data_IF_315203596637
#
_entry.id   IF_315203596637
#
_cell.length_a   1.000
_cell.length_b   1.000
_cell.length_c   1.000
_cell.angle_alpha   90.00
_cell.angle_beta   90.00
_cell.angle_gamma   90.00
#
_symmetry.space_group_name_H-M   'P 1'
#
loop_
_entity.id
_entity.type
_entity.pdbx_description
1 polymer ?
#
# COMPACT_ATOMS: atom_id res chain seq x y z
N UNK A 1 51.15 73.12 -13.69
CA UNK A 1 52.28 73.75 -13.50
C UNK A 1 52.03 74.10 -11.88
N UNK A 2 53.42 73.68 -11.56
CA UNK A 2 53.18 73.58 -10.10
C UNK A 2 53.18 75.04 -9.53
N UNK A 3 53.16 75.17 -8.63
CA UNK A 3 53.61 76.54 -7.46
C UNK A 3 53.38 76.02 -6.40
N UNK A 4 54.70 75.66 -5.50
CA UNK A 4 54.98 75.97 -3.92
C UNK A 4 55.29 77.43 -4.00
N UNK A 5 55.00 78.15 -3.27
CA UNK A 5 55.85 78.93 -2.22
C UNK A 5 55.07 79.11 -0.99
N UNK A 6 55.97 78.64 0.43
CA UNK A 6 55.66 79.04 1.52
C UNK A 6 57.09 80.18 1.96
N UNK A 7 56.79 80.36 3.12
CA UNK A 7 56.58 80.03 4.69
C UNK A 7 57.00 81.48 5.37
N UNK A 8 56.31 81.17 6.79
CA UNK A 8 56.88 82.13 8.07
C UNK A 8 56.17 83.00 9.03
N UNK A 9 55.53 82.66 9.73
CA UNK A 9 55.74 82.47 11.21
C UNK A 9 55.72 83.98 12.01
N UNK A 10 54.68 84.19 12.52
CA UNK A 10 55.22 84.89 13.89
C UNK A 10 54.22 84.29 15.47
N UNK A 11 55.06 84.50 16.05
CA UNK A 11 54.57 84.82 17.91
C UNK A 11 52.88 84.87 18.59
N UNK A 12 52.85 84.38 19.38
CA UNK A 12 51.52 84.87 20.53
C UNK A 12 51.85 85.73 21.11
N UNK A 13 50.62 86.46 21.43
CA UNK A 13 50.58 87.03 22.49
C UNK A 13 49.24 86.23 23.42
N UNK A 14 49.30 87.30 24.63
CA UNK A 14 48.62 86.81 25.63
C UNK A 14 46.93 87.37 25.77
N UNK A 15 46.28 86.55 26.88
CA UNK A 15 45.18 86.54 26.59
C UNK A 15 44.15 87.87 27.14
N UNK A 16 43.62 88.69 26.11
CA UNK A 16 42.17 89.29 26.66
C UNK A 16 41.22 89.04 26.95
N UNK A 17 40.64 90.29 27.97
CA UNK A 17 39.07 89.95 28.82
C UNK A 17 37.94 88.68 28.20
N UNK A 18 37.23 87.90 29.23
CA UNK A 18 36.66 87.08 28.95
C UNK A 18 35.13 87.93 28.37
N UNK A 19 34.16 87.84 27.47
CA UNK A 19 34.03 88.31 26.61
C UNK A 19 32.96 86.21 26.55
N UNK A 20 31.73 86.29 27.07
CA UNK A 20 31.16 85.22 27.27
C UNK A 20 30.54 85.21 26.39
N UNK A 21 31.05 83.96 24.68
CA UNK A 21 29.74 83.87 23.78
C UNK A 21 28.96 83.13 24.22
N UNK A 22 27.69 83.13 23.94
CA UNK A 22 26.63 82.20 24.30
C UNK A 22 26.77 81.42 23.92
N UNK A 23 26.62 80.18 24.59
CA UNK A 23 26.19 78.52 24.80
C UNK A 23 25.41 78.30 23.54
N UNK A 24 25.59 78.52 22.27
CA UNK A 24 24.86 77.74 21.40
C UNK A 24 24.64 76.47 21.53
N UNK A 25 23.66 75.74 22.36
CA UNK A 25 23.35 74.83 22.97
C UNK A 25 22.84 73.83 21.68
N UNK A 26 24.00 72.76 21.14
CA UNK A 26 24.28 71.76 20.31
C UNK A 26 22.72 71.57 20.38
N UNK A 27 21.16 71.64 19.61
CA UNK A 27 20.49 70.91 19.85
C UNK A 27 20.35 69.63 20.23
N UNK A 28 19.74 68.57 20.65
CA UNK A 28 20.02 67.47 21.44
C UNK A 28 20.09 66.13 20.41
N UNK A 29 20.61 65.81 20.12
CA UNK A 29 21.01 64.71 18.63
C UNK A 29 19.51 63.97 19.09
N UNK A 30 18.17 64.25 18.93
CA UNK A 30 17.24 62.99 18.91
C UNK A 30 17.45 62.22 18.40
N UNK A 31 17.98 60.98 19.06
CA UNK A 31 18.16 59.95 18.62
C UNK A 31 16.54 59.43 18.39
N UNK A 32 16.38 59.13 16.87
CA UNK A 32 14.90 58.63 16.49
C UNK A 32 14.72 57.20 16.93
N UNK A 33 14.38 56.96 18.03
CA UNK A 33 14.43 55.90 18.81
C UNK A 33 12.66 55.24 18.27
N UNK A 34 12.74 54.83 17.29
CA UNK A 34 11.29 53.94 16.59
C UNK A 34 10.32 54.04 17.68
N UNK A 35 9.40 54.36 17.57
CA UNK A 35 8.09 54.01 18.80
C UNK A 35 8.53 52.29 19.24
N UNK A 36 8.18 52.20 20.29
CA UNK A 36 7.99 50.44 20.62
C UNK A 36 7.15 49.96 19.54
N UNK A 37 6.17 49.82 19.10
CA UNK A 37 5.66 49.43 18.20
C UNK A 37 5.79 48.53 17.10
N UNK A 38 7.03 49.80 16.67
CA UNK A 38 7.98 49.08 15.14
C UNK A 38 8.56 48.14 15.63
N UNK A 39 9.49 47.91 16.35
CA UNK A 39 10.52 47.08 17.90
C UNK A 39 9.16 45.64 17.51
N UNK A 40 8.30 46.04 18.21
CA UNK A 40 7.20 44.79 18.75
C UNK A 40 6.79 44.02 17.36
N UNK A 41 5.84 45.14 16.16
CA UNK A 41 6.29 44.80 14.80
C UNK A 41 7.60 43.93 14.31
N UNK A 42 8.26 44.61 14.22
CA UNK A 42 9.75 44.11 13.38
C UNK A 42 10.00 42.36 14.47
N UNK A 43 9.80 42.34 15.96
CA UNK A 43 10.24 40.84 16.24
C UNK A 43 8.94 40.37 16.48
N UNK A 44 7.67 40.44 16.10
CA UNK A 44 6.29 39.49 15.71
C UNK A 44 6.90 38.75 14.00
N UNK A 45 7.25 40.05 13.17
CA UNK A 45 7.52 39.58 11.70
C UNK A 45 8.82 38.50 11.83
N UNK A 46 10.29 38.73 12.26
CA UNK A 46 11.00 38.01 12.68
C UNK A 46 10.90 36.55 13.48
N UNK A 47 9.85 36.53 14.26
CA UNK A 47 9.46 35.60 15.00
C UNK A 47 7.93 34.70 14.02
N UNK A 48 7.26 35.14 13.09
CA UNK A 48 6.86 34.58 11.94
C UNK A 48 7.77 33.86 10.94
N UNK A 49 8.67 34.36 10.43
CA UNK A 49 9.88 34.09 9.80
C UNK A 49 10.47 33.14 10.33
N UNK A 50 11.52 33.32 11.40
CA UNK A 50 11.54 31.92 12.36
C UNK A 50 10.94 30.87 12.00
N UNK A 51 9.70 30.58 12.59
CA UNK A 51 8.75 29.80 12.69
C UNK A 51 8.21 29.25 11.35
N UNK A 52 7.79 30.08 10.78
CA UNK A 52 8.26 29.25 8.97
C UNK A 52 9.07 28.75 8.57
N UNK A 53 10.12 29.07 8.57
CA UNK A 53 11.51 28.47 8.18
C UNK A 53 11.74 27.15 9.04
N UNK A 54 11.22 26.68 10.46
CA UNK A 54 11.72 26.20 10.95
C UNK A 54 10.61 24.79 10.76
N UNK A 55 9.13 25.70 10.46
CA UNK A 55 8.20 24.35 9.71
C UNK A 55 8.39 23.93 8.43
N UNK A 56 9.22 25.10 7.43
CA UNK A 56 9.71 24.34 5.97
C UNK A 56 10.66 23.90 6.06
N UNK A 57 11.42 23.78 7.13
CA UNK A 57 13.22 22.80 7.45
C UNK A 57 12.51 21.57 7.80
N UNK A 58 11.50 21.50 8.99
CA UNK A 58 11.02 20.33 9.16
C UNK A 58 10.29 19.37 8.07
N UNK A 59 9.56 20.20 7.24
CA UNK A 59 8.82 19.98 6.30
C UNK A 59 9.99 19.00 5.24
N UNK A 60 10.81 20.11 5.01
CA UNK A 60 11.84 19.47 3.58
C UNK A 60 12.39 18.36 4.21
N UNK A 61 13.20 18.45 5.49
CA UNK A 61 14.17 17.26 5.67
C UNK A 61 13.44 15.83 6.10
N UNK A 62 11.75 15.77 6.37
CA UNK A 62 11.04 14.76 6.53
C UNK A 62 10.50 14.07 5.15
N UNK A 63 10.29 15.03 4.33
CA UNK A 63 10.32 14.53 2.81
C UNK A 63 11.53 14.14 2.41
N UNK A 64 12.81 15.06 2.57
CA UNK A 64 14.22 14.31 2.29
C UNK A 64 14.39 13.05 2.76
N UNK A 65 13.77 12.42 3.88
CA UNK A 65 13.91 10.85 4.12
C UNK A 65 12.84 10.10 3.77
N UNK A 66 12.20 10.72 3.58
CA UNK A 66 11.05 9.52 2.71
C UNK A 66 11.08 9.28 1.38
N UNK A 67 11.55 10.72 0.78
CA UNK A 67 11.78 10.03 -0.45
C UNK A 67 12.61 9.34 -0.76
N UNK A 68 13.58 8.82 0.19
CA UNK A 68 14.88 8.33 0.22
C UNK A 68 14.22 6.68 0.99
N UNK A 69 13.28 6.80 1.49
CA UNK A 69 13.03 5.38 2.17
C UNK A 69 12.05 4.46 0.97
N UNK A 70 12.33 3.15 1.08
CA UNK A 70 11.84 2.16 0.40
C UNK A 70 10.54 1.85 1.10
N UNK A 71 10.64 1.68 2.07
CA UNK A 71 9.00 1.58 2.72
C UNK A 71 7.97 2.66 2.56
N UNK A 72 7.94 3.75 1.99
CA UNK A 72 7.00 4.74 1.65
C UNK A 72 6.60 4.22 0.26
N UNK A 73 7.55 3.34 -0.60
CA UNK A 73 6.89 2.93 -2.19
C UNK A 73 8.36 2.48 -2.61
N UNK A 74 8.16 1.68 -3.93
CA UNK A 74 9.22 1.34 -5.19
C UNK A 74 9.36 2.72 -5.82
N UNK A 75 7.68 3.51 -5.73
CA UNK A 75 8.25 4.96 -6.71
C UNK A 75 8.03 5.88 -5.70
N UNK A 76 8.92 7.24 -6.36
CA UNK A 76 9.37 8.75 -5.74
C UNK A 76 7.59 9.32 -5.43
N UNK A 77 6.92 8.74 -6.60
CA UNK A 77 4.89 9.68 -6.39
C UNK A 77 4.55 8.83 -5.04
N UNK A 78 4.64 7.93 -4.89
CA UNK A 78 4.49 6.66 -4.10
C UNK A 78 4.99 7.19 -2.76
N UNK A 79 6.36 7.43 -2.75
CA UNK A 79 7.00 8.26 -1.52
C UNK A 79 6.84 9.35 -0.96
N UNK A 80 6.59 10.26 -1.96
CA UNK A 80 5.77 11.63 -1.84
C UNK A 80 4.51 11.08 -1.37
N UNK A 81 3.27 10.57 -1.66
CA UNK A 81 2.25 10.70 -1.56
C UNK A 81 1.47 9.81 -0.15
N UNK A 82 2.61 8.80 0.13
CA UNK A 82 2.64 8.22 1.59
C UNK A 82 2.79 9.41 3.02
N UNK A 83 4.16 10.29 2.79
CA UNK A 83 4.82 10.96 3.32
C UNK A 83 3.00 12.32 3.58
N UNK A 84 2.77 13.11 2.46
CA UNK A 84 1.73 13.94 2.36
C UNK A 84 0.47 13.10 3.59
N UNK A 85 0.48 11.98 3.30
CA UNK A 85 -1.12 11.47 3.89
C UNK A 85 -0.62 11.76 5.71
N UNK A 86 0.96 11.40 5.48
CA UNK A 86 1.27 11.16 7.59
C UNK A 86 1.45 12.57 7.94
N UNK A 87 1.85 13.80 7.08
CA UNK A 87 1.65 15.11 7.78
C UNK A 87 0.45 15.70 7.54
N UNK A 88 -0.79 15.13 7.11
CA UNK A 88 -2.15 16.09 7.32
C UNK A 88 -2.07 16.41 6.00
N UNK A 89 -1.04 16.31 4.65
CA UNK A 89 -1.18 16.90 3.24
C UNK A 89 -2.27 15.65 2.49
N UNK A 90 -2.69 15.28 2.99
CA UNK A 90 -3.78 13.58 2.59
C UNK A 90 -4.83 14.21 1.50
N UNK A 91 -5.54 15.33 1.63
CA UNK A 91 -6.84 15.51 1.28
C UNK A 91 -5.90 16.00 -0.06
N UNK A 92 -4.83 17.04 -0.19
CA UNK A 92 -4.24 17.59 -1.61
C UNK A 92 -3.86 16.35 -2.42
N UNK A 93 -2.81 15.43 -1.47
CA UNK A 93 -2.63 14.23 -2.27
C UNK A 93 -3.81 13.66 -3.41
N UNK A 94 -4.90 13.23 -2.44
CA UNK A 94 -5.91 12.57 -2.84
C UNK A 94 -6.39 13.91 -4.12
N UNK A 95 -6.42 14.84 -4.00
CA UNK A 95 -7.06 16.09 -5.35
C UNK A 95 -6.38 15.66 -6.07
N UNK A 96 -4.70 15.81 -6.26
CA UNK A 96 -3.84 15.30 -6.86
C UNK A 96 -3.79 14.16 -7.98
N UNK A 97 -4.12 13.20 -7.39
CA UNK A 97 -4.18 12.04 -8.07
C UNK A 97 -5.85 11.67 -8.58
N UNK A 98 -6.58 12.54 -8.06
CA UNK A 98 -7.99 12.96 -8.59
C UNK A 98 -8.08 13.54 -10.17
N UNK A 99 -7.15 15.02 -10.15
CA UNK A 99 -7.41 15.35 -11.01
C UNK A 99 -6.05 14.73 -12.23
N UNK A 100 -5.28 14.02 -11.53
CA UNK A 100 -4.09 12.92 -12.63
C UNK A 100 -4.86 12.63 -13.70
N UNK A 101 -5.96 11.54 -13.09
CA UNK A 101 -6.60 10.35 -13.28
C UNK A 101 -8.02 10.91 -14.03
N UNK A 102 -8.41 12.23 -13.99
CA UNK A 102 -8.87 12.70 -15.11
C UNK A 102 -8.41 13.55 -16.39
N UNK A 103 -7.16 13.77 -15.93
CA UNK A 103 -6.42 13.97 -17.56
C UNK A 103 -5.35 12.52 -18.21
N UNK A 104 -5.50 11.71 -17.50
CA UNK A 104 -4.58 10.55 -17.99
C UNK A 104 -5.34 9.38 -17.61
N UNK A 105 -7.20 9.43 -18.21
CA UNK A 105 -8.01 8.20 -18.04
C UNK A 105 -7.37 6.41 -18.74
N UNK A 106 -7.39 5.83 -18.21
CA UNK A 106 -7.49 4.46 -18.85
C UNK A 106 -7.98 4.28 -20.27
N UNK A 107 -7.54 3.84 -20.77
CA UNK A 107 -7.32 3.59 -22.54
C UNK A 107 -8.26 2.75 -22.41
N UNK A 108 -9.38 3.41 -23.63
CA UNK A 108 -10.13 2.65 -23.82
C UNK A 108 -9.79 1.64 -25.49
N UNK A 109 -10.20 0.50 -25.49
CA UNK A 109 -9.88 -0.60 -26.91
C UNK A 109 -8.52 -1.01 -26.64
N UNK A 110 -7.66 -1.30 -27.83
CA UNK A 110 -6.77 -1.98 -27.75
C UNK A 110 -6.56 -3.58 -27.43
N UNK A 111 -5.23 -3.72 -27.80
CA UNK A 111 -4.68 -5.60 -27.27
C UNK A 111 -3.40 -4.91 -26.04
N UNK A 112 -3.38 -5.46 -25.11
CA UNK A 112 -2.50 -5.37 -24.22
C UNK A 112 -1.33 -6.06 -24.64
N UNK A 113 0.12 -4.90 -24.35
CA UNK A 113 1.37 -5.57 -24.71
C UNK A 113 1.77 -6.91 -24.11
N UNK A 114 2.43 -7.59 -24.81
CA UNK A 114 2.86 -8.95 -24.83
C UNK A 114 3.42 -9.37 -23.33
N UNK A 115 4.43 -8.18 -23.30
CA UNK A 115 5.26 -7.79 -21.94
C UNK A 115 4.12 -7.55 -20.61
N UNK A 116 3.35 -7.15 -20.79
CA UNK A 116 2.27 -7.07 -19.70
C UNK A 116 1.35 -8.75 -19.40
N UNK A 117 1.62 -9.99 -20.22
CA UNK A 117 1.08 -10.68 -20.08
C UNK A 117 1.85 -11.69 -19.34
N UNK A 118 1.11 -12.45 -18.30
CA UNK A 118 1.58 -13.28 -17.50
C UNK A 118 2.70 -14.14 -17.68
N UNK A 119 3.71 -15.03 -17.68
CA UNK A 119 3.98 -16.25 -17.96
C UNK A 119 3.61 -17.62 -18.12
N UNK A 120 2.92 -18.06 -18.41
CA UNK A 120 2.74 -19.61 -18.36
C UNK A 120 3.68 -20.56 -18.09
N UNK A 121 3.79 -21.11 -16.88
CA UNK A 121 4.54 -22.48 -16.58
C UNK A 121 3.73 -23.69 -17.06
N UNK A 122 4.50 -24.21 -17.58
CA UNK A 122 4.49 -25.84 -18.46
C UNK A 122 4.98 -26.51 -17.35
N UNK A 123 3.75 -27.16 -16.45
CA UNK A 123 4.25 -27.92 -15.41
C UNK A 123 3.80 -30.02 -15.76
N UNK A 124 4.91 -30.38 -15.38
CA UNK A 124 4.60 -31.83 -15.69
C UNK A 124 3.71 -32.39 -15.55
N UNK A 125 2.55 -33.47 -15.14
CA UNK A 125 1.29 -33.80 -15.62
C UNK A 125 1.18 -34.32 -13.85
N UNK A 126 0.15 -33.73 -12.93
CA UNK A 126 -0.42 -33.39 -12.06
C UNK A 126 -0.39 -34.79 -11.56
N UNK A 127 0.67 -35.61 -10.33
CA UNK A 127 0.02 -36.73 -9.61
C UNK A 127 -0.81 -36.23 -8.26
N UNK A 128 -1.54 -37.06 -7.99
CA UNK A 128 -2.50 -37.02 -6.53
C UNK A 128 -3.66 -36.11 -6.90
N UNK A 129 -4.52 -36.28 -6.13
CA UNK A 129 -5.95 -35.82 -6.02
C UNK A 129 -6.19 -34.34 -5.55
N UNK A 130 -6.89 -33.67 -6.15
CA UNK A 130 -6.85 -32.08 -5.34
C UNK A 130 -8.00 -32.54 -4.50
N UNK A 131 -7.98 -31.40 -3.32
CA UNK A 131 -8.88 -31.44 -1.75
C UNK A 131 -9.93 -30.75 -2.83
N UNK A 132 -9.75 -29.49 -3.43
CA UNK A 132 -11.18 -28.69 -3.98
C UNK A 132 -10.62 -28.90 -5.25
N UNK A 133 -11.92 -29.01 -5.99
CA UNK A 133 -12.17 -28.59 -7.92
C UNK A 133 -11.31 -27.88 -8.14
N UNK A 134 -10.48 -27.98 -9.29
CA UNK A 134 -9.56 -27.30 -10.17
C UNK A 134 -11.00 -26.06 -10.80
N UNK A 135 -10.49 -24.76 -10.27
CA UNK A 135 -11.73 -23.84 -11.17
C UNK A 135 -11.57 -23.84 -12.51
N UNK A 136 -13.03 -23.59 -12.97
CA UNK A 136 -13.27 -23.49 -14.38
C UNK A 136 -12.91 -22.44 -14.72
N UNK A 137 -12.30 -22.65 -16.23
CA UNK A 137 -11.99 -21.53 -16.74
C UNK A 137 -12.78 -20.04 -16.81
N UNK A 138 -12.01 -19.28 -16.80
CA UNK A 138 -12.67 -17.42 -16.51
C UNK A 138 -13.46 -17.11 -17.46
N UNK A 139 -14.92 -16.67 -18.24
CA UNK A 139 -14.92 -16.02 -18.77
C UNK A 139 -14.61 -14.60 -19.32
N UNK A 140 -13.96 -14.46 -20.57
CA UNK A 140 -13.57 -13.18 -21.12
C UNK A 140 -14.85 -12.18 -20.92
N UNK A 141 -14.28 -10.98 -20.33
CA UNK A 141 -15.51 -9.62 -20.71
C UNK A 141 -15.44 -9.17 -21.89
N UNK A 142 -14.28 -9.63 -22.69
CA UNK A 142 -14.18 -8.67 -24.09
C UNK A 142 -14.77 -9.89 -25.78
N UNK A 143 -14.70 -9.64 -26.34
CA UNK A 143 -15.95 -10.09 -27.14
C UNK A 143 -14.38 -11.11 -28.15
N UNK A 144 -13.45 -11.28 -27.67
CA UNK A 144 -12.62 -12.12 -28.53
C UNK A 144 -11.49 -11.79 -27.72
N UNK A 145 -11.43 -13.60 -26.52
CA UNK A 145 -10.30 -13.82 -26.00
C UNK A 145 -9.10 -13.66 -26.71
N UNK A 146 -8.02 -13.21 -25.47
CA UNK A 146 -6.53 -13.90 -25.71
C UNK A 146 -5.96 -15.12 -25.57
N UNK A 147 -5.01 -15.47 -26.26
CA UNK A 147 -4.66 -16.79 -25.99
C UNK A 147 -3.78 -16.74 -24.81
N UNK A 148 -4.52 -18.37 -23.84
CA UNK A 148 -4.55 -18.39 -22.37
C UNK A 148 -5.26 -17.84 -21.58
N UNK A 149 -6.04 -16.43 -22.03
CA UNK A 149 -7.18 -15.76 -21.28
C UNK A 149 -8.03 -16.52 -20.56
N UNK A 150 -8.34 -16.47 -19.36
CA UNK A 150 -8.98 -17.54 -18.34
C UNK A 150 -8.76 -18.81 -17.90
N UNK A 151 -7.49 -19.17 -18.08
CA UNK A 151 -7.14 -20.45 -18.30
C UNK A 151 -6.32 -20.61 -17.28
N UNK A 152 -6.38 -21.57 -16.44
CA UNK A 152 -5.74 -21.44 -15.25
C UNK A 152 -4.07 -22.54 -15.44
N UNK A 153 -3.40 -21.59 -14.82
CA UNK A 153 -2.18 -22.60 -14.87
C UNK A 153 -1.65 -22.97 -13.29
N UNK A 154 -1.05 -23.79 -12.94
CA UNK A 154 -0.14 -24.16 -11.54
C UNK A 154 1.05 -23.04 -11.38
N UNK A 155 0.97 -22.69 -9.96
CA UNK A 155 1.40 -21.85 -9.68
C UNK A 155 2.47 -21.75 -8.36
N UNK A 156 4.03 -21.50 -7.94
CA UNK A 156 4.37 -22.07 -6.94
C UNK A 156 5.04 -23.08 -6.40
N UNK A 157 5.26 -23.37 -5.29
CA UNK A 157 5.57 -24.43 -4.91
C UNK A 157 4.29 -25.50 -4.94
N UNK A 158 4.62 -26.80 -5.28
CA UNK A 158 3.95 -28.04 -5.68
C UNK A 158 4.13 -28.75 -4.05
N UNK A 159 2.84 -29.33 -3.60
CA UNK A 159 2.95 -30.38 -2.58
C UNK A 159 3.87 -31.74 -3.04
N UNK A 160 4.12 -32.51 -1.41
CA UNK A 160 5.44 -33.18 -2.06
C UNK A 160 4.82 -34.70 -3.08
N UNK A 161 3.19 -34.73 -3.17
CA UNK A 161 2.92 -35.64 -3.67
C UNK A 161 2.81 -35.22 -5.34
N UNK A 162 2.59 -33.94 -5.75
CA UNK A 162 3.09 -32.97 -6.96
C UNK A 162 1.95 -32.71 -7.21
N UNK A 163 0.88 -32.24 -6.24
CA UNK A 163 -0.57 -31.73 -6.09
C UNK A 163 0.11 -30.02 -6.18
N UNK A 164 -0.39 -29.03 -7.06
CA UNK A 164 -0.34 -27.69 -6.95
C UNK A 164 -1.51 -27.29 -6.04
N UNK A 165 -1.45 -25.91 -5.24
CA UNK A 165 -1.89 -25.85 -4.06
C UNK A 165 -2.88 -24.28 -4.75
N UNK A 166 -1.95 -23.61 -5.99
CA UNK A 166 -2.61 -22.08 -5.95
C UNK A 166 -2.36 -22.70 -8.11
N UNK A 167 -3.35 -21.85 -8.56
CA UNK A 167 -3.80 -22.19 -9.90
C UNK A 167 -3.50 -20.41 -10.41
N UNK A 168 -3.16 -19.47 -11.44
CA UNK A 168 -3.09 -18.27 -11.76
C UNK A 168 -4.10 -18.46 -13.05
N UNK A 169 -4.28 -17.57 -13.16
CA UNK A 169 -4.65 -16.89 -14.97
C UNK A 169 -5.12 -15.63 -15.00
N UNK A 170 -5.46 -14.65 -15.91
CA UNK A 170 -5.68 -13.74 -16.47
C UNK A 170 -6.50 -13.34 -17.15
N UNK A 171 -7.39 -12.11 -17.12
CA UNK A 171 -8.67 -11.95 -18.07
C UNK A 171 -8.75 -10.17 -18.21
N UNK A 172 -9.41 -9.86 -19.08
CA UNK A 172 -9.54 -8.46 -19.14
C UNK A 172 -10.11 -7.88 -17.90
N UNK A 173 -10.40 -6.54 -17.70
CA UNK A 173 -10.82 -5.57 -16.51
C UNK A 173 -12.70 -5.92 -16.58
N UNK A 174 -13.05 -5.49 -17.92
CA UNK A 174 -14.08 -4.91 -18.54
C UNK A 174 -14.08 -5.52 -20.41
N UNK A 175 -15.17 -4.96 -20.56
CA UNK A 175 -15.31 -5.00 -22.32
C UNK A 175 -14.38 -4.04 -22.99
N UNK A 176 -14.25 -2.63 -22.28
CA UNK A 176 -13.74 -1.32 -22.75
C UNK A 176 -12.74 -1.35 -22.64
N UNK A 177 -11.97 -1.45 -21.80
CA UNK A 177 -10.14 -1.10 -21.42
C UNK A 177 -9.47 -2.72 -21.74
N UNK A 178 -9.30 -2.73 -23.00
CA UNK A 178 -9.48 -4.04 -23.87
C UNK A 178 -7.86 -4.27 -23.61
N UNK A 179 -6.99 -2.78 -23.57
CA UNK A 179 -5.40 -2.91 -23.61
C UNK A 179 -4.84 -3.69 -22.11
N UNK A 180 -5.33 -3.88 -21.01
CA UNK A 180 -5.20 -4.03 -19.68
C UNK A 180 -5.47 -5.62 -19.28
N UNK A 181 -4.95 -6.16 -18.65
CA UNK A 181 -5.05 -7.50 -17.79
C UNK A 181 -5.31 -7.44 -16.51
N UNK A 182 -6.27 -8.25 -15.72
CA UNK A 182 -6.08 -7.97 -14.47
C UNK A 182 -5.56 -9.73 -14.00
N UNK A 183 -4.80 -10.31 -13.22
CA UNK A 183 -3.72 -11.07 -12.60
C UNK A 183 -5.07 -11.78 -11.63
N UNK A 184 -5.26 -13.14 -11.89
CA UNK A 184 -6.07 -13.68 -10.69
C UNK A 184 -5.87 -14.78 -10.40
N UNK A 185 -5.59 -15.26 -8.78
CA UNK A 185 -4.82 -16.19 -8.25
C UNK A 185 -6.08 -17.01 -7.63
N UNK A 186 -6.10 -18.16 -7.77
CA UNK A 186 -7.01 -19.61 -7.04
C UNK A 186 -6.38 -20.50 -6.09
N UNK A 187 -6.83 -20.32 -4.27
CA UNK A 187 -5.62 -20.94 -3.52
C UNK A 187 -6.78 -21.85 -2.87
N UNK A 188 -6.05 -23.19 -2.83
CA UNK A 188 -6.66 -24.03 -2.42
C UNK A 188 -6.44 -24.30 -0.51
N UNK A 189 -7.51 -23.71 -0.12
CA UNK A 189 -7.38 -23.55 1.59
C UNK A 189 -7.52 -24.90 2.30
N UNK A 190 -7.58 -26.32 1.72
CA UNK A 190 -7.52 -27.12 2.50
C UNK A 190 -5.97 -27.79 2.23
N UNK A 191 -5.17 -27.42 0.95
CA UNK A 191 -3.86 -27.49 0.81
C UNK A 191 -2.95 -26.28 1.36
N UNK A 192 -3.28 -25.06 1.93
CA UNK A 192 -2.58 -24.05 2.51
C UNK A 192 -3.82 -23.70 3.71
N UNK A 193 -2.24 -23.29 4.47
CA UNK A 193 -2.33 -22.60 5.59
C UNK A 193 -1.82 -20.69 5.52
N UNK A 194 -3.18 -20.13 6.11
CA UNK A 194 -2.93 -18.67 5.71
C UNK A 194 -2.25 -18.24 7.10
N UNK A 195 -1.47 -17.17 7.03
CA UNK A 195 -0.59 -16.40 8.29
C UNK A 195 -0.64 -14.38 8.21
N UNK A 196 -1.40 -14.02 8.94
CA UNK A 196 -0.83 -12.75 8.92
C UNK A 196 0.25 -12.10 9.42
N UNK A 197 1.11 -11.37 8.60
CA UNK A 197 2.50 -10.62 8.93
C UNK A 197 1.61 -9.49 9.09
N UNK A 198 2.11 -9.00 10.59
CA UNK A 198 2.01 -7.52 10.75
C UNK A 198 2.83 -6.84 10.63
N UNK A 199 3.02 -5.40 10.10
CA UNK A 199 4.24 -4.51 9.77
C UNK A 199 4.40 -3.61 11.24
N UNK A 200 5.39 -2.97 11.42
CA UNK A 200 5.48 -2.05 12.38
C UNK A 200 5.18 -0.66 12.05
N UNK A 201 4.92 -0.63 10.55
CA UNK A 201 3.47 0.46 10.42
C UNK A 201 2.37 0.44 10.27
N UNK A 202 1.73 -0.67 9.93
CA UNK A 202 0.26 -1.53 9.65
C UNK A 202 0.62 -2.94 10.68
N UNK A 203 -0.48 -2.81 11.44
CA UNK A 203 -1.13 -1.87 12.15
C UNK A 203 -0.46 -0.53 13.00
N UNK A 204 1.09 -0.94 13.04
CA UNK A 204 1.26 -0.27 14.11
C UNK A 204 2.19 -0.53 15.37
N UNK A 205 2.19 -0.12 16.04
CA UNK A 205 2.84 -0.56 17.52
C UNK A 205 3.92 -1.91 17.88
N UNK A 206 4.31 -2.61 16.54
CA UNK A 206 5.25 -3.99 17.19
C UNK A 206 6.40 -3.42 17.82
N UNK A 207 7.27 -4.69 17.71
CA UNK A 207 7.55 -5.68 16.63
C UNK A 207 6.24 -6.84 17.21
N UNK A 208 5.74 -7.40 15.94
CA UNK A 208 4.75 -8.51 16.17
C UNK A 208 5.82 -9.86 15.67
N UNK A 209 4.98 -10.64 16.51
CA UNK A 209 6.22 -12.44 16.10
C UNK A 209 5.73 -12.83 14.31
N UNK A 210 4.85 -12.22 13.74
CA UNK A 210 4.91 -12.25 11.99
C UNK A 210 5.34 -11.12 11.75
N UNK A 211 5.93 -10.66 10.97
CA UNK A 211 6.49 -9.53 10.37
C UNK A 211 7.21 -9.97 9.43
N UNK A 212 7.63 -8.75 8.37
CA UNK A 212 9.01 -8.63 7.43
C UNK A 212 10.07 -8.84 8.39
N UNK A 213 11.42 -9.66 8.12
CA UNK A 213 11.16 -10.27 6.84
C UNK A 213 10.65 -11.77 7.17
N UNK A 214 10.30 -12.04 6.57
CA UNK A 214 10.09 -13.93 6.49
C UNK A 214 11.20 -14.45 6.44
N UNK A 215 11.18 -15.25 7.94
CA UNK A 215 12.28 -16.33 8.59
C UNK A 215 12.78 -17.37 7.63
N UNK A 216 13.68 -17.77 7.80
CA UNK A 216 14.33 -18.70 7.15
C UNK A 216 13.79 -19.86 6.76
N UNK A 217 13.13 -20.34 8.54
CA UNK A 217 11.96 -21.16 8.99
C UNK A 217 10.46 -21.24 8.02
N UNK A 218 10.22 -19.97 7.89
CA UNK A 218 8.49 -20.01 7.33
C UNK A 218 8.83 -20.17 5.91
N UNK A 219 10.09 -19.59 5.44
CA UNK A 219 9.98 -19.59 3.71
C UNK A 219 10.28 -21.25 3.23
N UNK A 220 10.51 -22.13 4.19
CA UNK A 220 10.46 -23.74 3.68
C UNK A 220 9.24 -24.30 3.24
N UNK A 221 8.33 -23.53 3.65
CA UNK A 221 6.81 -24.12 2.80
C UNK A 221 5.83 -22.91 2.64
N UNK A 222 6.29 -21.42 2.31
CA UNK A 222 5.54 -20.78 1.64
C UNK A 222 5.50 -21.09 -0.27
N UNK A 223 4.13 -20.85 -0.04
CA UNK A 223 3.86 -21.08 -1.76
C UNK A 223 3.51 -19.49 -2.25
N UNK A 224 2.64 -18.62 -1.68
CA UNK A 224 2.74 -17.14 -1.58
C UNK A 224 2.44 -16.10 -0.65
N UNK A 225 2.93 -15.22 -1.02
CA UNK A 225 2.60 -13.29 -0.35
C UNK A 225 1.95 -12.85 -1.09
N UNK A 226 0.81 -11.71 -0.49
CA UNK A 226 0.32 -10.79 -1.38
C UNK A 226 0.24 -9.62 -0.17
N UNK A 227 -0.42 -8.38 -0.55
CA UNK A 227 -0.86 -7.22 -0.02
C UNK A 227 -2.09 -7.37 0.99
N UNK A 228 -2.07 -6.51 1.70
CA UNK A 228 -3.07 -6.76 2.77
C UNK A 228 -4.12 -5.83 2.31
N UNK A 229 -4.78 -4.89 2.93
CA UNK A 229 -6.03 -3.45 3.02
C UNK A 229 -4.98 -2.58 3.09
N UNK A 230 -6.15 -1.18 3.29
CA UNK A 230 -5.23 -0.04 3.34
C UNK A 230 -4.32 0.71 4.58
N UNK A 231 -3.82 1.42 4.73
CA UNK A 231 -3.62 2.01 6.10
C UNK A 231 -4.93 1.90 6.79
N UNK A 232 -4.83 1.62 8.06
CA UNK A 232 -5.48 2.01 9.61
C UNK A 232 -6.70 2.96 9.63
N UNK A 233 -5.69 4.20 9.30
CA UNK A 233 -6.36 5.93 8.92
C UNK A 233 -8.20 5.48 7.67
N UNK A 234 -7.69 4.97 6.70
CA UNK A 234 -8.38 4.38 5.67
C UNK A 234 -8.81 3.57 5.29
N UNK A 235 -8.32 2.35 5.88
CA UNK A 235 -9.26 0.92 6.53
C UNK A 235 -11.01 0.91 6.66
N UNK A 236 -11.05 1.99 7.54
CA UNK A 236 -12.42 2.43 7.73
C UNK A 236 -13.14 0.75 8.81
N UNK A 237 -11.76 0.24 9.69
CA UNK A 237 -12.04 -1.50 10.02
C UNK A 237 -11.08 -1.31 11.31
N UNK A 238 -11.02 -2.69 11.97
CA UNK A 238 -10.37 -2.89 13.10
C UNK A 238 -9.52 -3.81 12.86
N UNK A 239 -8.03 -4.03 13.58
CA UNK A 239 -6.79 -5.21 13.68
C UNK A 239 -7.09 -5.91 14.46
N UNK A 240 -6.64 -7.12 14.87
CA UNK A 240 -6.89 -8.29 15.54
C UNK A 240 -5.48 -8.85 15.49
N UNK A 241 -4.08 -8.94 16.06
CA UNK A 241 -3.50 -9.88 15.82
C UNK A 241 -2.53 -9.95 17.44
N UNK A 242 -1.90 -11.19 17.03
CA UNK A 242 -0.88 -11.39 18.67
C UNK A 242 -1.75 -11.55 19.68
N UNK A 243 -3.29 -12.18 19.70
CA UNK A 243 -3.77 -11.48 20.70
C UNK A 243 -4.73 -10.41 21.50
N UNK A 244 -4.26 -9.39 20.78
CA UNK A 244 -4.50 -8.27 21.25
C UNK A 244 -5.17 -7.53 19.84
N UNK A 245 -6.36 -6.43 20.47
CA UNK A 245 -7.37 -5.66 19.61
C UNK A 245 -6.28 -4.73 19.62
N UNK A 246 -5.72 -4.60 18.39
CA UNK A 246 -4.90 -3.14 18.09
C UNK A 246 -5.92 -2.16 17.94
N UNK A 247 -6.82 -2.22 16.60
CA UNK A 247 -7.62 -1.53 16.60
C UNK A 247 -9.19 -2.43 16.62
N UNK A 248 -10.56 -1.69 17.32
CA UNK A 248 -11.84 -1.95 17.36
C UNK A 248 -12.36 -2.92 16.23
N UNK A 249 -12.59 -4.33 16.13
CA UNK A 249 -13.20 -4.64 15.09
C UNK A 249 -14.75 -4.34 15.46
N UNK A 250 -14.42 -3.75 13.55
CA UNK A 250 -15.89 -3.32 13.46
C UNK A 250 -17.13 -3.80 12.93
N UNK A 251 -18.33 -4.07 13.48
CA UNK A 251 -19.38 -4.63 12.89
C UNK A 251 -19.84 -4.62 11.37
N UNK A 252 -20.35 -5.15 10.45
CA UNK A 252 -20.28 -5.11 9.37
C UNK A 252 -18.83 -5.09 8.54
N UNK A 253 -17.79 -4.75 8.79
CA UNK A 253 -16.63 -4.74 8.03
C UNK A 253 -16.04 -5.91 7.44
N UNK A 254 -15.74 -6.11 6.19
CA UNK A 254 -15.55 -6.93 5.53
C UNK A 254 -13.81 -7.31 6.34
N UNK A 255 -13.78 -8.24 6.63
CA UNK A 255 -12.54 -9.30 7.29
C UNK A 255 -11.74 -10.66 6.68
N UNK A 256 -10.73 -10.66 6.55
CA UNK A 256 -10.03 -11.80 6.47
C UNK A 256 -10.10 -12.28 7.85
N UNK A 257 -10.48 -13.31 7.93
CA UNK A 257 -9.95 -14.08 10.08
C UNK A 257 -8.64 -14.85 9.17
N UNK A 258 -8.03 -15.43 10.18
CA UNK A 258 -6.77 -16.28 10.43
C UNK A 258 -6.99 -17.31 11.57
N UNK A 259 -7.29 -18.46 11.57
CA UNK A 259 -7.45 -18.95 12.47
C UNK A 259 -6.17 -19.45 12.88
N UNK A 260 -5.98 -19.88 14.43
CA UNK A 260 -4.76 -20.66 14.79
C UNK A 260 -4.29 -22.48 14.15
N UNK A 261 -5.16 -22.69 13.67
CA UNK A 261 -5.14 -23.90 12.59
C UNK A 261 -4.55 -23.17 11.09
N UNK A 262 -4.50 -22.06 10.95
CA UNK A 262 -4.38 -22.00 9.50
C UNK A 262 -5.23 -21.33 8.73
N UNK A 263 -6.40 -22.22 9.02
CA UNK A 263 -7.87 -21.48 7.89
C UNK A 263 -8.01 -20.33 7.97
N UNK A 264 -7.99 -19.84 6.74
CA UNK A 264 -8.63 -18.39 6.00
C UNK A 264 -10.13 -18.12 5.82
N UNK A 265 -10.61 -17.60 6.28
CA UNK A 265 -11.63 -17.14 5.75
C UNK A 265 -11.64 -15.90 5.71
N UNK A 266 -13.05 -15.02 4.50
CA UNK A 266 -13.47 -14.14 4.27
C UNK A 266 -14.76 -13.58 4.39
N UNK A 267 -15.14 -12.35 4.87
CA UNK A 267 -16.39 -12.33 5.13
C UNK A 267 -17.37 -10.59 6.29
N UNK A 268 -18.36 -10.50 6.66
CA UNK A 268 -18.66 -9.50 6.80
C UNK A 268 -18.75 -9.99 8.97
N UNK A 269 -17.49 -8.99 9.44
CA UNK A 269 -17.80 -8.94 10.79
C UNK A 269 -18.87 -8.78 11.47
N UNK A 270 -19.17 -9.94 12.72
CA UNK A 270 -20.28 -9.83 13.48
C UNK A 270 -21.22 -10.86 12.98
N UNK A 271 -21.94 -10.82 11.18
CA UNK A 271 -22.24 -11.39 10.53
C UNK A 271 -22.19 -12.81 10.29
N UNK A 272 -20.99 -12.99 9.78
CA UNK A 272 -20.37 -13.82 9.29
C UNK A 272 -19.43 -14.59 9.91
N UNK A 273 -19.03 -13.85 11.02
CA UNK A 273 -17.59 -13.84 11.95
C UNK A 273 -17.88 -13.32 13.50
N UNK A 274 -17.32 -13.81 14.53
CA UNK A 274 -17.04 -13.16 15.26
C UNK A 274 -15.95 -13.88 16.29
N UNK A 275 -15.50 -13.29 17.43
CA UNK A 275 -14.16 -13.82 18.22
C UNK A 275 -14.36 -15.24 18.36
N UNK A 276 -15.45 -16.28 18.34
CA UNK A 276 -15.71 -17.65 18.45
C UNK A 276 -14.85 -18.02 17.41
N UNK A 277 -14.51 -19.10 18.10
CA UNK A 277 -13.62 -20.32 17.25
C UNK A 277 -14.12 -20.71 15.69
N UNK A 278 -13.65 -21.26 15.17
CA UNK A 278 -14.31 -22.07 13.54
C UNK A 278 -14.41 -23.45 13.97
N UNK A 279 -15.25 -23.72 12.80
CA UNK A 279 -15.69 -25.22 13.23
C UNK A 279 -15.20 -26.24 13.35
N UNK A 280 -13.98 -26.10 13.47
CA UNK A 280 -12.79 -27.56 13.91
C UNK A 280 -12.38 -26.95 15.63
N UNK A 281 -13.20 -25.67 16.06
CA UNK A 281 -12.83 -25.63 17.55
C UNK A 281 -11.24 -24.51 17.43
N UNK A 282 -10.94 -24.23 16.27
CA UNK A 282 -10.01 -23.50 16.40
C UNK A 282 -9.91 -22.01 16.97
N UNK A 283 -9.44 -21.34 17.63
CA UNK A 283 -9.59 -20.07 17.91
C UNK A 283 -9.41 -18.91 17.23
N UNK A 284 -9.54 -17.84 17.12
CA UNK A 284 -9.36 -16.43 15.79
C UNK A 284 -7.75 -15.91 16.21
N UNK A 285 -6.93 -16.20 15.31
CA UNK A 285 -5.87 -16.09 15.64
C UNK A 285 -5.28 -14.23 15.04
N UNK A 286 -5.79 -14.13 14.20
CA UNK A 286 -5.91 -12.43 13.80
C UNK A 286 -6.91 -12.37 12.76
N UNK A 287 -7.31 -11.10 13.00
CA UNK A 287 -8.55 -10.17 11.76
C UNK A 287 -7.61 -8.95 11.11
N UNK A 288 -8.04 -8.66 9.87
CA UNK A 288 -7.23 -7.64 8.98
C UNK A 288 -8.95 -7.31 8.61
N UNK A 289 -9.71 -6.13 8.88
CA UNK A 289 -10.61 -5.52 8.00
C UNK A 289 -10.36 -4.67 7.50
N UNK A 290 -10.81 -4.74 6.10
CA UNK A 290 -10.70 -3.43 4.92
C UNK A 290 -12.62 -2.87 4.85
N UNK A 291 -12.68 -1.66 4.95
CA UNK A 291 -14.04 -1.32 4.42
C UNK A 291 -15.37 -2.16 4.70
N UNK A 292 -16.26 -2.41 3.94
CA UNK A 292 -17.26 -3.37 3.41
C UNK A 292 -17.24 -4.17 2.33
N UNK A 293 -17.97 -5.44 2.46
CA UNK A 293 -17.79 -6.21 1.21
C UNK A 293 -18.08 -5.59 -0.11
N UNK A 294 -17.94 -5.77 -1.40
CA UNK A 294 -17.84 -5.96 -2.64
C UNK A 294 -18.47 -7.12 -3.60
N UNK A 295 -18.37 -7.99 -2.85
CA UNK A 295 -19.01 -9.06 -3.28
C UNK A 295 -19.77 -9.91 -2.06
N UNK A 296 -20.84 -10.43 -2.14
CA UNK A 296 -21.96 -10.73 -1.33
C UNK A 296 -23.31 -11.64 -1.73
N UNK A 297 -23.47 -12.94 -1.32
CA UNK A 297 -23.87 -13.59 -2.31
C UNK A 297 -23.68 -13.75 -3.67
N UNK A 298 -22.43 -14.36 -3.78
CA UNK A 298 -21.79 -14.19 -5.00
C UNK A 298 -22.14 -13.46 -6.43
N UNK A 299 -22.88 -12.00 -6.09
CA UNK A 299 -23.16 -10.89 -6.79
C UNK A 299 -22.19 -9.75 -6.00
N UNK A 300 -21.72 -8.53 -7.28
CA UNK A 300 -21.55 -7.45 -6.77
C UNK A 300 -22.35 -6.61 -5.85
N UNK A 301 -21.90 -5.69 -4.73
CA UNK A 301 -23.18 -5.32 -3.19
C UNK A 301 -23.59 -4.12 -4.34
N UNK A 302 -24.88 -3.84 -4.14
CA UNK A 302 -25.27 -2.70 -4.78
C UNK A 302 -24.34 -1.07 -4.18
N UNK A 303 -24.74 -0.28 -5.50
CA UNK A 303 -23.75 1.21 -5.30
C UNK A 303 -22.63 0.95 -5.90
N UNK A 304 -21.77 -0.04 -6.11
CA UNK A 304 -20.12 0.09 -7.03
C UNK A 304 -20.28 0.82 -7.94
N UNK A 305 -21.15 0.95 -8.97
CA UNK A 305 -21.34 1.94 -9.63
C UNK A 305 -21.34 3.33 -9.43
N UNK A 306 -21.75 3.74 -8.36
CA UNK A 306 -21.97 5.11 -7.78
C UNK A 306 -20.47 5.94 -7.97
N UNK A 307 -20.25 6.66 -8.81
CA UNK A 307 -18.91 7.63 -8.73
C UNK A 307 -19.01 8.01 -7.12
N UNK A 308 -19.66 8.55 -6.32
CA UNK A 308 -19.23 8.83 -4.84
C UNK A 308 -19.57 7.26 -4.25
N UNK A 309 -18.87 5.93 -4.44
CA UNK A 309 -18.68 4.80 -3.72
C UNK A 309 -17.50 5.12 -2.74
N UNK A 310 -17.91 6.31 -1.74
CA UNK A 310 -17.18 6.68 -0.40
C UNK A 310 -16.50 5.39 0.15
N UNK A 311 -18.30 4.95 0.49
CA UNK A 311 -17.47 3.08 1.23
C UNK A 311 -16.26 2.68 0.68
N UNK A 312 -16.17 2.34 -0.35
CA UNK A 312 -15.08 1.41 -0.69
C UNK A 312 -14.05 2.28 -1.54
N UNK A 313 -13.45 3.50 -0.34
CA UNK A 313 -12.13 4.67 -0.99
C UNK A 313 -12.90 6.04 -1.06
N UNK A 314 -12.23 6.45 -0.23
CA UNK A 314 -12.55 8.41 0.15
C UNK A 314 -11.76 8.84 -1.72
N UNK A 315 -10.59 8.07 -1.23
CA UNK A 315 -8.88 8.48 -2.00
C UNK A 315 -9.58 9.00 -3.56
N UNK A 316 -10.98 8.25 -4.59
CA UNK A 316 -10.82 8.26 -5.98
C UNK A 316 -12.25 7.74 -6.22
N UNK A 317 -13.31 8.16 -5.34
CA UNK A 317 -14.63 7.86 -6.05
C UNK A 317 -15.48 6.28 -6.27
N UNK A 318 -14.60 5.51 -6.41
CA UNK A 318 -14.54 4.50 -6.45
C UNK A 318 -14.79 3.79 -8.11
N UNK A 319 -14.74 5.06 -9.00
CA UNK A 319 -14.85 4.79 -10.04
C UNK A 319 -13.81 4.89 -11.08
N UNK A 320 -12.89 5.36 -11.06
CA UNK A 320 -11.70 5.87 -11.55
C UNK A 320 -10.80 4.36 -11.71
N UNK A 321 -10.53 3.76 -12.81
CA UNK A 321 -10.02 2.56 -12.99
C UNK A 321 -8.30 2.61 -13.19
N UNK A 322 -8.14 2.61 -12.10
CA UNK A 322 -6.45 2.40 -10.99
C UNK A 322 -6.37 1.09 -10.93
N UNK A 323 -4.69 1.07 -10.31
CA UNK A 323 -4.45 -0.37 -9.69
C UNK A 323 -5.13 -0.53 -8.60
N UNK A 324 -6.04 -1.56 -8.39
CA UNK A 324 -6.47 -1.98 -7.47
C UNK A 324 -6.61 -3.72 -7.05
N UNK A 325 -6.44 -4.15 -6.29
CA UNK A 325 -7.09 -5.46 -6.24
C UNK A 325 -7.61 -6.16 -4.56
N UNK A 326 -7.93 -7.12 -4.83
CA UNK A 326 -9.22 -7.61 -3.87
C UNK A 326 -9.07 -8.99 -3.56
N UNK A 327 -9.65 -10.01 -2.41
CA UNK A 327 -9.66 -11.19 -2.00
C UNK A 327 -11.27 -11.34 -2.22
N UNK A 328 -11.32 -12.88 -2.55
CA UNK A 328 -12.68 -13.33 -2.40
C UNK A 328 -12.45 -14.78 -2.18
N UNK A 329 -13.57 -15.41 -1.22
CA UNK A 329 -14.12 -16.79 -1.01
C UNK A 329 -15.13 -17.21 -2.10
N UNK A 330 -14.79 -18.64 -2.49
CA UNK A 330 -15.91 -19.28 -2.51
C UNK A 330 -16.44 -20.52 -2.27
N UNK A 331 -17.78 -20.84 -2.53
CA UNK A 331 -18.81 -21.26 -1.89
C UNK A 331 -18.31 -22.78 -1.23
N UNK A 332 -16.81 -23.32 -2.03
CA UNK A 332 -16.12 -24.41 -1.37
C UNK A 332 -15.21 -24.32 -0.07
N UNK A 333 -14.98 -22.56 -0.50
CA UNK A 333 -13.77 -21.84 0.63
C UNK A 333 -12.52 -22.20 -0.37
N UNK A 334 -12.10 -21.97 -1.54
CA UNK A 334 -11.31 -21.14 -2.20
C UNK A 334 -11.06 -20.06 -1.89
N UNK A 335 -9.56 -19.84 -2.00
CA UNK A 335 -9.43 -18.09 -1.80
C UNK A 335 -9.25 -17.66 -3.05
N UNK A 336 -9.46 -16.67 -3.47
CA UNK A 336 -9.30 -15.80 -4.88
C UNK A 336 -8.76 -14.41 -4.92
N UNK A 337 -7.32 -14.38 -4.64
CA UNK A 337 -7.13 -13.38 -5.01
C UNK A 337 -7.27 -12.62 -6.63
N UNK A 338 -7.48 -11.24 -6.78
CA UNK A 338 -7.52 -10.66 -8.05
C UNK A 338 -7.12 -9.10 -7.94
N UNK A 339 -6.27 -9.22 -9.02
CA UNK A 339 -5.56 -7.45 -8.86
C UNK A 339 -4.71 -7.25 -10.32
N UNK A 340 -4.68 -6.34 -10.82
CA UNK A 340 -4.13 -5.53 -11.95
C UNK A 340 -4.58 -3.91 -11.82
N UNK A 341 -3.77 -2.94 -13.20
CA UNK A 341 -4.22 -1.68 -13.23
C UNK A 341 -5.72 -1.42 -14.32
N UNK A 342 -6.36 -0.41 -14.26
CA UNK A 342 -7.29 -0.09 -14.92
C UNK A 342 -8.82 -0.26 -14.01
N UNK A 343 -8.72 -1.15 -13.06
CA UNK A 343 -9.80 -1.73 -12.38
C UNK A 343 -10.81 -0.30 -11.89
N UNK A 344 -11.92 -0.10 -11.89
CA UNK A 344 -12.90 0.20 -11.16
C UNK A 344 -13.00 -0.41 -10.14
N UNK A 345 -13.98 -0.56 -8.93
CA UNK A 345 -14.35 -1.39 -7.37
C UNK A 345 -15.31 -2.11 -8.64
N UNK A 346 -15.83 -2.29 -9.06
CA UNK A 346 -16.94 -2.65 -9.99
C UNK A 346 -16.43 -3.83 -10.93
N UNK A 347 -15.44 -3.30 -11.72
CA UNK A 347 -14.77 -4.08 -12.31
C UNK A 347 -14.09 -5.64 -11.57
N UNK A 348 -13.54 -4.76 -10.24
CA UNK A 348 -12.67 -5.76 -9.09
C UNK A 348 -14.08 -6.78 -9.05
N UNK A 349 -14.92 -5.85 -7.96
CA UNK A 349 -16.60 -7.36 -8.00
C UNK A 349 -16.41 -8.25 -9.13
N UNK A 350 -16.83 -7.68 -10.08
CA UNK A 350 -17.49 -8.43 -11.52
C UNK A 350 -16.01 -9.39 -11.41
N UNK A 351 -14.82 -9.32 -11.39
CA UNK A 351 -13.84 -10.36 -11.79
C UNK A 351 -14.06 -11.64 -10.40
N UNK A 352 -13.90 -11.09 -9.00
CA UNK A 352 -14.13 -11.91 -8.03
C UNK A 352 -15.35 -12.93 -8.23
N UNK A 353 -16.27 -12.37 -8.39
CA UNK A 353 -17.58 -13.38 -8.59
C UNK A 353 -17.40 -14.00 -10.35
N UNK A 354 -16.49 -13.57 -11.06
CA UNK A 354 -16.59 -14.22 -12.79
C UNK A 354 -15.73 -15.20 -12.17
N UNK A 355 -14.87 -15.73 -10.83
CA UNK A 355 -14.13 -16.42 -10.37
C UNK A 355 -14.97 -17.28 -9.38
N UNK A 356 -15.77 -17.36 -9.12
CA UNK A 356 -16.38 -17.91 -8.09
C UNK A 356 -16.66 -17.18 -6.80
N UNK A 357 -16.16 -15.93 -6.76
CA UNK A 357 -16.27 -16.14 -5.06
C UNK A 357 -17.74 -15.22 -4.95
N UNK A 358 -18.31 -16.31 -3.68
CA UNK A 358 -19.64 -15.90 -2.62
C UNK A 358 -19.20 -14.61 -1.54
N UNK A 359 -18.36 -14.23 -1.39
CA UNK A 359 -18.34 -13.10 -0.69
C UNK A 359 -17.01 -12.25 -1.23
N UNK A 360 -16.40 -11.46 -1.12
CA UNK A 360 -14.92 -10.87 -1.09
C UNK A 360 -15.21 -9.06 -0.96
N UNK A 361 -13.69 -8.85 -0.85
CA UNK A 361 -13.81 -7.01 -0.63
C UNK A 361 -11.92 -7.01 -1.27
N UNK A 362 -12.14 -5.12 -1.30
CA UNK A 362 -10.92 -4.83 -1.52
C UNK A 362 -9.99 -4.70 -1.07
N UNK A 363 -8.66 -4.97 -1.19
CA UNK A 363 -7.20 -4.72 -0.59
C UNK A 363 -6.98 -3.41 -0.64
N UNK A 364 -5.31 -3.72 -0.45
CA UNK A 364 -4.79 -1.99 -1.16
C UNK A 364 -4.68 -1.71 -2.50
N UNK A 365 -4.60 -0.44 -2.58
CA UNK A 365 -4.96 -0.10 -3.91
C UNK A 365 -3.68 1.11 -4.36
N UNK A 366 -3.36 1.61 -5.62
CA UNK A 366 -2.08 1.90 -6.26
C UNK A 366 -0.97 1.08 -6.80
N UNK A 367 -0.59 1.81 -7.96
CA UNK A 367 0.65 0.33 -8.45
C UNK A 367 1.75 0.36 -7.24
N UNK A 368 1.81 0.61 -6.66
CA UNK A 368 2.86 0.14 -5.22
C UNK A 368 2.55 -0.88 -4.60
N UNK A 369 1.29 -1.12 -4.06
CA UNK A 369 0.36 -1.41 -3.20
C UNK A 369 -0.22 -2.78 -3.40
N UNK A 370 -0.56 -2.98 -4.93
CA UNK A 370 -0.99 -4.02 -5.31
C UNK A 370 -0.11 -5.06 -5.35
N UNK A 371 -0.01 -6.38 -5.11
CA UNK A 371 1.17 -6.98 -4.86
C UNK A 371 0.31 -8.32 -5.03
N UNK A 372 0.94 -9.54 -5.47
CA UNK A 372 1.16 -11.11 -5.17
C UNK A 372 1.94 -11.95 -6.22
N UNK A 373 2.75 -12.65 -5.44
CA UNK A 373 4.08 -13.39 -5.56
C UNK A 373 3.57 -14.58 -4.84
N UNK A 374 3.76 -15.64 -5.96
CA UNK A 374 3.95 -16.81 -5.87
C UNK A 374 5.60 -17.07 -6.00
N UNK A 375 6.04 -18.05 -4.74
CA UNK A 375 7.35 -18.78 -4.64
C UNK A 375 7.63 -20.52 -4.83
N UNK A 376 8.80 -20.75 -6.12
CA UNK A 376 8.89 -21.69 -6.20
C UNK A 376 9.99 -22.59 -5.40
N UNK A 377 9.81 -23.63 -5.36
CA UNK A 377 11.62 -24.77 -4.75
C UNK A 377 11.54 -25.85 -4.27
N UNK A 378 11.94 -26.60 -3.25
CA UNK A 378 11.67 -28.20 -2.81
C UNK A 378 11.24 -27.77 -1.75
N UNK A 379 10.50 -28.63 -1.11
CA UNK A 379 10.07 -28.62 0.07
C UNK A 379 10.80 -28.76 0.89
N UNK A 380 10.77 -28.08 2.41
CA UNK A 380 11.84 -28.47 3.24
C UNK A 380 12.70 -27.11 3.24
N UNK A 381 13.34 -26.90 2.21
CA UNK A 381 14.40 -26.19 2.12
C UNK A 381 13.71 -24.60 1.82
N UNK A 382 14.71 -23.79 2.56
CA UNK A 382 14.29 -22.24 2.26
C UNK A 382 14.36 -21.72 0.79
N UNK A 383 13.64 -20.64 0.65
CA UNK A 383 13.80 -19.82 0.04
C UNK A 383 13.67 -18.38 0.04
N UNK A 384 13.72 -17.60 -0.85
CA UNK A 384 14.12 -15.97 -0.75
C UNK A 384 13.37 -15.32 -2.11
N UNK A 385 13.48 -14.16 -1.88
CA UNK A 385 12.96 -13.51 -3.44
C UNK A 385 13.50 -13.83 -4.75
N UNK A 386 14.40 -14.14 -4.97
CA UNK A 386 14.77 -14.60 -6.18
C UNK A 386 13.74 -15.86 -6.62
N UNK A 387 13.82 -16.91 -5.73
CA UNK A 387 12.39 -17.92 -6.32
C UNK A 387 10.65 -17.03 -6.36
N UNK A 388 10.86 -15.50 -6.29
CA UNK A 388 9.41 -15.60 -6.69
C UNK A 388 9.11 -14.91 -7.60
N UNK A 389 7.84 -15.24 -8.13
CA UNK A 389 7.41 -14.90 -9.73
C UNK A 389 6.15 -13.79 -9.16
N UNK A 390 5.86 -12.40 -9.24
CA UNK A 390 5.08 -11.71 -9.75
C UNK A 390 3.61 -12.33 -10.23
N UNK A 391 2.10 -11.86 -9.81
CA UNK A 391 1.05 -12.82 -10.79
C UNK A 391 1.21 -11.95 -11.92
N UNK A 392 1.21 -10.50 -12.39
CA UNK A 392 1.53 -10.15 -13.46
C UNK A 392 3.14 -9.67 -13.55
N UNK A 393 3.47 -9.15 -14.83
CA UNK A 393 5.04 -8.47 -14.97
C UNK A 393 4.91 -6.87 -14.50
N UNK A 394 3.44 -6.28 -14.32
CA UNK A 394 3.75 -4.88 -14.31
C UNK A 394 3.33 -4.79 -12.50
N UNK A 395 3.31 -5.10 -12.02
CA UNK A 395 3.23 -4.99 -10.42
C UNK A 395 4.62 -5.04 -10.21
N UNK A 396 4.90 -3.91 -9.55
CA UNK A 396 6.16 -2.67 -9.17
C UNK A 396 6.39 -3.74 -8.02
N UNK A 397 7.71 -3.93 -7.96
CA UNK A 397 8.59 -4.04 -6.83
C UNK A 397 9.00 -5.79 -6.83
N UNK A 398 9.96 -5.79 -5.95
CA UNK A 398 10.71 -6.92 -6.22
C UNK A 398 9.72 -8.29 -5.25
N UNK A 399 9.84 -9.30 -5.73
CA UNK A 399 9.61 -10.38 -5.14
C UNK A 399 10.41 -10.69 -3.61
N UNK A 400 11.03 -10.52 -3.44
CA UNK A 400 12.22 -10.42 -2.44
C UNK A 400 12.09 -9.41 -1.10
N UNK A 401 10.93 -8.42 -1.29
CA UNK A 401 10.26 -7.37 -0.29
C UNK A 401 10.36 -8.20 0.90
N UNK A 402 8.90 -9.25 0.58
CA UNK A 402 8.94 -10.36 1.43
C UNK A 402 9.79 -10.34 2.86
N UNK A 403 11.14 -10.64 2.29
CA UNK A 403 11.59 -11.24 2.88
C UNK A 403 13.09 -10.42 3.62
N UNK A 404 12.41 -8.85 3.08
CA UNK A 404 13.62 -7.54 3.34
C UNK A 404 12.88 -6.76 5.05
N UNK A 405 13.82 -6.69 5.46
CA UNK A 405 13.38 -5.52 6.91
C UNK A 405 13.28 -4.28 6.69
N UNK A 406 12.94 -3.55 5.79
CA UNK A 406 12.25 -2.22 5.07
C UNK A 406 10.99 -2.37 4.90
N UNK A 407 10.55 -3.72 4.66
CA UNK A 407 9.24 -3.84 4.56
C UNK A 407 8.50 -3.49 5.94
N UNK A 408 7.78 -2.69 6.09
CA UNK A 408 7.21 -2.27 7.17
C UNK A 408 6.21 -2.32 6.95
N UNK A 409 4.85 -3.00 5.90
CA UNK A 409 3.65 -3.19 6.11
C UNK A 409 3.07 -4.37 6.39
N UNK A 410 1.86 -4.90 6.58
CA UNK A 410 1.61 -6.17 6.71
C UNK A 410 1.02 -6.79 5.12
N UNK A 411 0.93 -8.08 5.14
CA UNK A 411 1.18 -8.65 4.16
C UNK A 411 0.08 -10.35 4.55
N UNK A 412 -0.41 -10.57 3.49
CA UNK A 412 -0.53 -12.47 3.64
C UNK A 412 0.55 -13.23 3.47
N UNK A 413 1.06 -14.37 3.93
CA UNK A 413 1.51 -15.33 3.68
C UNK A 413 0.49 -16.70 3.67
N UNK A 414 0.50 -17.53 1.83
CA UNK A 414 0.22 -18.58 2.03
C UNK A 414 1.36 -19.75 2.26
N UNK A 415 0.82 -21.02 3.20
CA UNK A 415 2.21 -21.70 3.23
C UNK A 415 1.40 -23.61 3.09
N UNK A 416 2.14 -24.54 2.41
CA UNK A 416 1.74 -25.76 2.38
C UNK A 416 1.37 -26.14 3.99
N UNK A 417 0.32 -26.33 3.98
CA UNK A 417 -0.56 -27.18 5.39
C UNK A 417 0.82 -28.77 5.80
N UNK A 418 1.00 -28.94 6.70
CA UNK A 418 1.97 -29.86 7.42
C UNK A 418 1.32 -31.50 6.52
N UNK A 419 0.33 -31.44 6.69
CA UNK A 419 -0.08 -32.85 5.80
C UNK A 419 0.09 -32.60 4.36
N UNK A 420 0.57 -31.60 3.55
CA UNK A 420 0.55 -31.61 2.15
C UNK A 420 2.72 -31.71 1.96
N UNK A 421 3.14 -31.60 3.04
CA UNK A 421 4.58 -31.20 2.61
C UNK A 421 5.44 -32.74 3.03
N UNK A 422 4.60 -33.90 3.30
CA UNK A 422 5.31 -35.09 3.28
C UNK A 422 4.57 -36.28 2.49
N UNK A 423 5.01 -36.91 1.25
CA UNK A 423 4.45 -37.91 0.94
C UNK A 423 4.15 -38.73 1.61
N UNK A 424 4.04 -39.71 2.60
CA UNK A 424 3.59 -40.42 3.54
C UNK A 424 1.83 -39.61 4.17
N UNK A 425 2.13 -38.20 4.02
CA UNK A 425 0.90 -38.19 4.96
C UNK A 425 -0.05 -37.00 3.48
N UNK A 426 0.63 -37.04 2.32
CA UNK A 426 -0.10 -36.57 1.40
C UNK A 426 -1.15 -37.43 0.93
N UNK A 427 -1.66 -38.24 1.71
CA UNK A 427 -2.59 -39.38 0.93
C UNK A 427 -4.44 -38.69 1.16
#
# INVERSE_FOLDING_TARGET
>A
MSNEAPPRSQSRPQPGPNVRAPYRRTPPRHSRRLPAYIYWRRRVIAAAVVVTLVIFSYYGVTLGFALSNPSYGVSLQARFAEWGRQHGIGPVVTWAETEYNKIFPAKVGGTPSLSALPKTATVAPLKGSQPLPVPAPLATPAAVPLAGEGKWSPAGRLSASGVPAIYTTFVRPDAIHTSYVVGVAWMDTKMLSGQLYSGSQIPGGGPYPFTAPISAQASKTIVAAFNAGFRMSDANGGYYTNNKMIIPLRPGGASIVVYKDGTMNLGAWGRDFTMAPNAAGSPVASVRQNLTLIVDGAKPVAGLNNPNAIAWGKTLGGTFNVWRSGMGITSDGALVYAGGPALSISDLANTLVRAGAVRGMELDINTDWVQYTTYTGPIGTPVNGTQGTNLLPGMIGNPGRFFANWWLRDFFVMSLNPKYQNASTAG
#
